data_IF_794905937514
#
_entry.id   IF_794905937514
#
_cell.length_a   1.000
_cell.length_b   1.000
_cell.length_c   1.000
_cell.angle_alpha   90.00
_cell.angle_beta   90.00
_cell.angle_gamma   90.00
#
_symmetry.space_group_name_H-M   'P 1'
#
loop_
_entity.id
_entity.type
_entity.pdbx_description
1 polymer ?
#
# COMPACT_ATOMS: atom_id res chain seq x y z
N UNK A 1 -8.07 21.98 30.81
CA UNK A 1 -9.28 21.31 29.95
C UNK A 1 -8.13 20.62 28.92
N UNK A 2 -8.25 19.62 29.17
CA UNK A 2 -7.44 18.07 28.23
C UNK A 2 -8.41 18.02 27.20
N UNK A 3 -6.88 18.79 25.89
CA UNK A 3 -7.44 18.27 24.21
C UNK A 3 -7.01 16.94 24.27
N UNK A 4 -7.52 16.00 24.43
CA UNK A 4 -8.11 14.64 23.54
C UNK A 4 -7.85 15.27 22.25
N UNK A 5 -6.64 14.89 21.65
CA UNK A 5 -6.28 14.36 20.11
C UNK A 5 -7.08 13.63 19.81
N UNK A 6 -8.28 13.98 18.87
CA UNK A 6 -9.05 12.81 18.64
C UNK A 6 -8.26 12.32 16.96
N UNK A 7 -7.62 11.62 17.22
CA UNK A 7 -7.09 10.33 16.71
C UNK A 7 -7.66 9.46 15.93
N UNK A 8 -8.18 9.79 14.82
CA UNK A 8 -9.24 9.12 14.04
C UNK A 8 -8.02 7.58 13.33
N UNK A 9 -8.75 6.46 13.36
CA UNK A 9 -8.09 5.00 13.52
C UNK A 9 -8.43 5.00 12.30
N UNK A 10 -7.55 4.05 11.64
CA UNK A 10 -7.98 3.97 10.00
C UNK A 10 -7.89 2.42 9.57
N UNK A 11 -8.36 1.36 9.42
CA UNK A 11 -8.24 0.61 8.22
C UNK A 11 -7.09 0.01 7.46
N UNK A 12 -5.88 0.20 7.49
CA UNK A 12 -4.82 0.11 6.35
C UNK A 12 -5.11 -1.14 5.62
N UNK A 13 -4.72 -0.61 3.92
CA UNK A 13 -4.60 -1.91 2.95
C UNK A 13 -3.74 -1.17 2.26
N UNK A 14 -2.59 -2.07 1.96
CA UNK A 14 -1.29 -1.32 2.01
C UNK A 14 -0.93 -1.83 0.79
N UNK A 15 -0.94 -1.85 -0.76
CA UNK A 15 0.01 -2.45 -1.57
C UNK A 15 1.34 -2.02 -1.94
N UNK A 16 2.30 -2.95 -1.82
CA UNK A 16 3.46 -2.89 -1.58
C UNK A 16 4.51 -3.68 -3.16
N UNK A 17 5.47 -2.90 -3.40
CA UNK A 17 5.59 -4.04 -4.41
C UNK A 17 7.39 -2.80 -5.27
N UNK A 18 7.58 -3.59 -6.61
CA UNK A 18 9.27 -2.92 -7.56
C UNK A 18 8.25 -2.48 -8.59
N UNK A 19 8.74 -0.91 -9.34
CA UNK A 19 7.99 -0.82 -10.20
C UNK A 19 9.02 0.33 -10.66
N UNK A 20 8.12 1.07 -12.16
CA UNK A 20 8.22 1.97 -13.10
C UNK A 20 7.55 3.41 -12.73
N UNK A 21 7.44 4.10 -12.32
CA UNK A 21 6.92 5.26 -12.67
C UNK A 21 7.07 6.29 -13.77
N UNK A 22 5.75 5.88 -14.42
CA UNK A 22 5.45 6.73 -15.88
C UNK A 22 4.23 7.84 -15.79
N UNK A 23 3.83 8.94 -16.70
CA UNK A 23 2.72 9.63 -16.97
C UNK A 23 2.50 10.93 -15.73
N UNK A 24 3.86 11.02 -15.21
CA UNK A 24 3.66 12.11 -14.01
C UNK A 24 2.90 13.37 -14.49
N UNK A 25 1.93 13.55 -14.04
CA UNK A 25 1.65 15.13 -14.32
C UNK A 25 0.63 15.73 -13.61
N UNK A 26 0.63 17.11 -13.04
CA UNK A 26 -0.53 17.64 -12.25
C UNK A 26 -1.64 17.74 -12.87
N UNK A 27 -2.56 17.19 -12.19
CA UNK A 27 -4.24 16.68 -12.22
C UNK A 27 -4.59 17.90 -12.28
N UNK A 28 -5.35 18.84 -12.65
CA UNK A 28 -6.09 20.49 -11.98
C UNK A 28 -7.72 19.38 -11.97
N UNK A 29 -8.54 20.08 -10.52
CA UNK A 29 -9.98 19.98 -10.09
C UNK A 29 -10.60 20.71 -10.16
N UNK A 30 -11.97 20.15 -10.64
CA UNK A 30 -12.74 21.32 -10.84
C UNK A 30 -13.23 21.29 -9.81
N UNK A 31 -13.28 22.82 -8.98
CA UNK A 31 -14.15 23.28 -7.96
C UNK A 31 -13.79 24.81 -7.37
N UNK A 32 -13.75 25.55 -8.30
CA UNK A 32 -13.38 27.14 -8.41
C UNK A 32 -12.19 27.39 -7.08
N UNK A 33 -11.99 28.38 -6.33
CA UNK A 33 -10.76 29.08 -6.49
C UNK A 33 -10.22 27.96 -5.25
N UNK A 34 -10.69 27.00 -4.19
CA UNK A 34 -10.03 26.10 -3.44
C UNK A 34 -9.42 25.05 -4.13
N UNK A 35 -10.16 24.62 -5.14
CA UNK A 35 -9.63 23.56 -5.72
C UNK A 35 -8.11 23.58 -6.55
N UNK A 36 -7.46 23.06 -5.34
CA UNK A 36 -5.93 22.66 -5.65
C UNK A 36 -5.39 21.70 -6.62
N UNK A 37 -4.29 21.64 -7.33
CA UNK A 37 -4.21 20.16 -8.34
C UNK A 37 -3.53 19.31 -7.76
N UNK A 38 -3.62 18.37 -8.22
CA UNK A 38 -3.08 17.22 -7.62
C UNK A 38 -1.85 16.45 -8.54
N UNK A 39 -0.53 15.75 -7.51
CA UNK A 39 0.37 15.28 -8.31
C UNK A 39 -0.07 13.75 -8.88
N UNK A 40 0.23 13.09 -9.70
CA UNK A 40 -0.83 11.79 -10.17
C UNK A 40 0.75 11.22 -10.83
N UNK A 41 1.08 9.75 -11.08
CA UNK A 41 1.71 9.44 -11.87
C UNK A 41 0.72 7.56 -12.22
N UNK A 42 1.21 7.09 -13.61
CA UNK A 42 1.28 5.68 -13.27
C UNK A 42 2.30 4.99 -12.83
N UNK A 43 1.63 3.89 -11.90
CA UNK A 43 2.88 2.80 -11.39
C UNK A 43 3.00 1.33 -12.28
N UNK A 44 4.06 1.33 -13.00
CA UNK A 44 4.55 -0.02 -13.85
C UNK A 44 4.73 -0.82 -12.82
N UNK A 45 4.01 -1.95 -11.82
CA UNK A 45 4.63 -2.75 -11.04
C UNK A 45 4.89 -4.07 -11.50
N UNK A 46 6.01 -4.29 -11.60
CA UNK A 46 6.76 -5.59 -11.87
C UNK A 46 6.34 -6.56 -11.03
N UNK A 47 5.66 -7.94 -11.72
CA UNK A 47 5.25 -9.34 -11.05
C UNK A 47 5.43 -10.24 -11.81
N UNK A 48 5.86 -11.32 -10.91
CA UNK A 48 6.36 -12.69 -11.64
C UNK A 48 7.60 -12.97 -11.72
N UNK A 49 8.40 -14.15 -12.55
CA UNK A 49 10.05 -13.71 -12.73
C UNK A 49 10.35 -12.90 -12.81
N UNK A 50 11.67 -12.66 -12.34
CA UNK A 50 12.28 -11.66 -12.87
C UNK A 50 13.42 -11.36 -14.40
N UNK A 51 13.45 -12.69 -14.86
CA UNK A 51 13.83 -12.79 -16.61
C UNK A 51 12.89 -12.39 -16.99
N UNK A 52 11.20 -12.75 -16.72
CA UNK A 52 10.05 -12.17 -17.84
C UNK A 52 9.36 -11.96 -16.45
N UNK A 53 9.07 -10.32 -16.45
CA UNK A 53 7.96 -9.68 -15.51
C UNK A 53 6.94 -9.73 -15.74
N UNK A 54 5.50 -10.09 -15.44
CA UNK A 54 4.26 -9.24 -15.93
C UNK A 54 4.22 -7.42 -15.41
N UNK A 55 3.16 -6.82 -15.84
CA UNK A 55 3.42 -5.80 -15.26
C UNK A 55 1.60 -6.03 -14.71
N UNK A 56 1.62 -4.88 -13.58
CA UNK A 56 0.25 -4.28 -13.10
C UNK A 56 0.35 -2.83 -13.14
N UNK A 57 -0.89 -2.24 -13.78
CA UNK A 57 -0.42 -0.83 -13.48
C UNK A 57 -1.76 0.01 -12.60
N UNK A 58 -1.22 1.12 -11.87
CA UNK A 58 -1.49 1.70 -11.32
C UNK A 58 -1.99 2.78 -11.42
N UNK A 59 -3.10 3.72 -11.52
CA UNK A 59 -3.43 5.22 -11.38
C UNK A 59 -3.31 5.57 -10.48
N UNK A 60 -1.81 6.30 -9.92
CA UNK A 60 -2.10 7.23 -8.52
C UNK A 60 -1.98 8.42 -8.36
N UNK A 61 -2.71 8.77 -7.04
CA UNK A 61 -2.49 10.04 -6.28
C UNK A 61 -1.16 10.31 -5.45
N UNK A 62 -0.11 11.20 -5.66
CA UNK A 62 0.71 11.11 -4.99
C UNK A 62 0.60 12.04 -3.78
N UNK A 63 0.83 11.25 -2.96
CA UNK A 63 0.26 11.72 -1.62
C UNK A 63 1.31 11.85 -0.34
N UNK A 64 1.87 11.30 0.11
CA UNK A 64 2.96 11.03 0.56
C UNK A 64 4.53 11.97 0.62
N UNK A 65 4.98 13.25 1.74
CA UNK A 65 5.41 14.28 1.39
C UNK A 65 7.02 13.89 0.52
N UNK A 66 7.78 12.92 1.34
CA UNK A 66 8.94 12.70 -0.01
C UNK A 66 8.29 12.04 -1.47
N UNK A 67 7.76 11.04 -1.39
CA UNK A 67 6.51 10.76 -2.57
C UNK A 67 7.01 11.46 -3.44
N UNK A 68 6.02 12.60 -3.36
CA UNK A 68 5.79 13.77 -4.16
C UNK A 68 7.08 14.67 -4.27
N UNK A 69 8.24 14.98 -3.83
CA UNK A 69 9.61 15.18 -4.05
C UNK A 69 10.03 14.62 -4.97
N UNK A 70 10.20 13.37 -4.94
CA UNK A 70 11.55 12.26 -5.73
C UNK A 70 10.03 12.44 -7.03
N UNK A 71 8.69 11.93 -6.99
CA UNK A 71 8.03 12.07 -8.58
C UNK A 71 7.78 13.37 -8.99
N UNK A 72 7.74 14.96 -8.26
CA UNK A 72 8.00 15.87 -9.30
C UNK A 72 8.92 16.09 -10.51
N UNK A 73 10.41 15.64 -9.83
CA UNK A 73 11.14 15.80 -10.87
C UNK A 73 10.89 14.91 -12.47
N UNK A 74 10.30 14.22 -12.55
CA UNK A 74 9.58 13.52 -13.61
C UNK A 74 8.52 13.54 -14.42
N UNK A 75 7.66 15.35 -14.05
CA UNK A 75 6.91 15.75 -15.01
C UNK A 75 7.16 15.65 -16.42
N UNK A 76 6.52 15.54 -17.45
CA UNK A 76 7.02 15.34 -18.73
C UNK A 76 7.80 14.17 -19.18
N UNK A 77 8.73 13.58 -18.28
CA UNK A 77 9.46 12.40 -18.59
C UNK A 77 8.38 11.01 -19.67
N UNK A 78 8.47 11.74 -20.57
CA UNK A 78 7.86 10.13 -21.74
C UNK A 78 8.68 9.13 -21.94
N UNK A 79 10.54 9.21 -22.10
CA UNK A 79 10.97 7.89 -22.89
C UNK A 79 11.03 7.53 -21.82
N UNK A 80 11.20 5.90 -21.92
CA UNK A 80 11.10 4.88 -21.36
C UNK A 80 12.28 4.65 -20.91
N UNK A 81 13.37 4.53 -21.37
CA UNK A 81 14.81 4.69 -20.47
C UNK A 81 14.96 5.82 -19.39
N UNK A 82 14.29 6.61 -18.91
CA UNK A 82 14.54 7.69 -18.07
C UNK A 82 13.75 7.74 -16.91
N UNK A 83 12.49 6.51 -17.38
CA UNK A 83 11.34 6.36 -15.81
C UNK A 83 12.26 5.62 -14.62
N UNK A 84 12.05 6.39 -13.56
CA UNK A 84 12.55 5.72 -12.24
C UNK A 84 12.21 4.59 -12.12
N UNK A 85 13.07 3.51 -11.80
CA UNK A 85 12.75 2.34 -11.09
C UNK A 85 12.11 2.77 -9.42
N UNK A 86 11.24 2.32 -8.76
CA UNK A 86 11.42 3.12 -7.43
C UNK A 86 10.68 1.44 -6.91
N UNK A 87 10.97 1.17 -5.36
CA UNK A 87 10.31 0.33 -4.56
C UNK A 87 9.07 1.58 -3.92
N UNK A 88 8.07 0.66 -4.40
CA UNK A 88 6.86 1.60 -3.44
C UNK A 88 6.01 1.22 -2.55
N UNK A 89 5.40 1.91 -1.80
CA UNK A 89 4.03 1.86 -1.07
C UNK A 89 2.76 2.33 -1.25
N UNK A 90 1.20 1.93 -2.06
CA UNK A 90 0.17 2.46 -2.36
C UNK A 90 -0.56 1.90 -1.15
N UNK A 91 -1.14 2.76 -0.23
CA UNK A 91 -2.84 2.65 0.31
C UNK A 91 -3.76 2.82 -0.50
N UNK A 92 -4.79 2.23 0.41
CA UNK A 92 -6.34 2.57 -0.41
C UNK A 92 -6.47 2.33 -1.74
N UNK A 93 -6.13 0.78 -2.02
CA UNK A 93 -6.47 0.29 -3.59
C UNK A 93 -8.25 -0.05 -3.61
N UNK A 94 -8.17 0.63 -4.69
CA UNK A 94 -9.85 0.54 -5.30
C UNK A 94 -9.86 0.30 -7.23
N UNK A 95 -10.79 0.00 -7.59
CA UNK A 95 -11.28 -0.26 -8.96
C UNK A 95 -12.22 0.93 -9.27
N UNK A 96 -11.43 1.35 -10.65
CA UNK A 96 -11.78 2.86 -11.63
C UNK A 96 -12.59 1.80 -12.79
N UNK A 97 -14.19 2.31 -13.18
CA UNK A 97 -14.58 1.56 -13.60
C UNK A 97 -15.24 2.30 -15.26
N UNK A 98 -14.82 2.53 -16.46
CA UNK A 98 -15.12 2.94 -17.21
C UNK A 98 -15.69 2.35 -18.44
N UNK A 99 -16.33 3.10 -19.54
CA UNK A 99 -16.29 2.47 -20.91
C UNK A 99 -15.44 3.00 -21.93
N UNK A 100 -14.80 2.40 -22.85
CA UNK A 100 -13.68 2.94 -23.78
C UNK A 100 -14.26 4.07 -24.48
N UNK A 101 -13.78 5.31 -24.45
CA UNK A 101 -14.48 6.21 -25.43
C UNK A 101 -13.69 5.77 -26.72
N UNK A 102 -12.79 5.35 -26.92
CA UNK A 102 -11.86 6.05 -28.44
C UNK A 102 -11.05 4.09 -28.20
N UNK A 103 -10.12 4.17 -29.73
CA UNK A 103 -9.39 2.86 -30.02
C UNK A 103 -10.46 1.57 -30.39
N UNK A 104 -9.43 0.64 -30.90
CA UNK A 104 -10.37 -1.10 -30.55
C UNK A 104 -11.41 -0.71 -30.51
N UNK A 105 -11.17 -0.85 -28.73
CA UNK A 105 -11.58 -1.81 -27.54
C UNK A 105 -12.58 -0.39 -27.69
N UNK A 106 -12.96 0.69 -28.20
CA UNK A 106 -14.37 1.91 -28.25
C UNK A 106 -15.68 1.20 -27.71
N UNK A 107 -16.33 1.47 -26.65
CA UNK A 107 -17.47 0.55 -26.32
C UNK A 107 -17.62 -0.47 -25.38
N UNK A 108 -16.12 -0.78 -24.92
CA UNK A 108 -15.92 -2.16 -24.19
C UNK A 108 -15.88 -1.39 -22.79
N UNK A 109 -16.14 -2.69 -22.14
CA UNK A 109 -15.76 -2.40 -20.10
C UNK A 109 -14.14 -2.11 -20.77
N UNK A 110 -13.42 -1.05 -19.50
CA UNK A 110 -12.47 -1.25 -18.82
C UNK A 110 -12.15 -0.88 -17.87
N UNK A 111 -10.85 -1.15 -16.49
CA UNK A 111 -11.33 -0.40 -15.72
C UNK A 111 -9.76 0.15 -15.14
N UNK A 112 -9.23 0.24 -14.65
CA UNK A 112 -7.73 1.12 -13.51
C UNK A 112 -7.75 0.78 -12.48
N UNK A 113 -6.69 -0.35 -11.75
CA UNK A 113 -6.66 0.58 -10.49
C UNK A 113 -6.29 1.27 -10.23
N UNK A 114 -6.64 2.05 -9.17
CA UNK A 114 -6.17 3.48 -8.71
C UNK A 114 -6.03 3.42 -7.02
N UNK A 115 -5.29 3.81 -6.15
CA UNK A 115 -4.54 4.36 -4.99
C UNK A 115 -4.06 5.61 -4.79
N UNK A 116 -3.86 5.99 -3.37
CA UNK A 116 -2.45 6.65 -3.24
C UNK A 116 -1.15 6.19 -2.56
N UNK A 117 -0.18 6.99 -4.15
CA UNK A 117 0.90 6.56 -3.84
C UNK A 117 1.70 7.11 -2.41
N UNK A 118 2.00 6.53 -1.31
CA UNK A 118 2.52 6.68 0.06
C UNK A 118 4.12 7.08 0.29
N UNK A 119 4.51 5.88 -0.23
CA UNK A 119 6.19 6.28 -0.35
C UNK A 119 7.13 5.55 -2.06
N UNK A 120 7.70 6.11 -2.01
CA UNK A 120 8.75 5.98 -3.72
C UNK A 120 10.04 6.23 -3.22
N UNK A 121 10.38 5.16 -3.05
CA UNK A 121 12.29 5.06 -3.04
C UNK A 121 12.94 4.65 -4.34
N UNK A 122 14.02 5.56 -4.65
CA UNK A 122 15.05 4.88 -6.59
C UNK A 122 15.11 3.34 -5.43
N UNK A 123 15.47 2.32 -6.48
CA UNK A 123 15.50 1.11 -6.54
C UNK A 123 17.07 1.45 -7.44
N UNK A 124 18.21 0.58 -7.43
CA UNK A 124 19.39 0.61 -8.52
C UNK A 124 18.65 -0.30 -8.99
N UNK A 125 20.15 -0.69 -9.68
CA UNK A 125 20.15 -1.76 -11.17
C UNK A 125 20.55 -2.79 -10.47
N UNK A 126 21.77 -2.72 -9.54
CA UNK A 126 22.16 -4.08 -8.87
C UNK A 126 21.00 -4.68 -8.06
N UNK A 127 20.47 -4.16 -6.73
CA UNK A 127 19.35 -4.54 -6.40
C UNK A 127 18.57 -5.09 -7.01
N UNK A 128 17.91 -4.62 -8.04
CA UNK A 128 16.69 -5.12 -9.21
C UNK A 128 17.17 -6.70 -9.74
N UNK A 129 18.25 -6.53 -9.63
CA UNK A 129 19.19 -8.06 -10.61
C UNK A 129 19.35 -8.66 -9.25
N UNK A 130 19.23 -8.67 -7.73
CA UNK A 130 19.43 -9.95 -6.86
C UNK A 130 18.07 -10.20 -7.35
N UNK A 131 17.08 -9.96 -7.41
CA UNK A 131 15.73 -10.24 -7.17
C UNK A 131 15.54 -11.19 -8.21
N UNK A 132 15.08 -12.70 -7.59
CA UNK A 132 14.33 -13.57 -8.53
C UNK A 132 12.84 -13.74 -9.62
N UNK A 133 12.06 -13.15 -8.73
CA UNK A 133 10.98 -13.00 -8.51
C UNK A 133 10.49 -11.59 -7.74
N UNK A 134 9.74 -10.70 -8.55
CA UNK A 134 8.91 -9.81 -8.15
C UNK A 134 7.34 -10.33 -7.30
N UNK A 135 7.27 -9.47 -6.17
CA UNK A 135 5.94 -9.59 -5.55
C UNK A 135 5.81 -8.53 -5.67
N UNK A 136 3.89 -8.01 -5.61
CA UNK A 136 3.00 -6.93 -5.34
C UNK A 136 2.04 -7.73 -4.26
N UNK A 137 2.49 -7.32 -3.21
CA UNK A 137 2.31 -7.53 -1.99
C UNK A 137 0.93 -6.71 -1.55
N UNK A 138 -0.49 -7.08 -1.11
CA UNK A 138 -1.33 -6.22 -0.63
C UNK A 138 -1.66 -6.93 1.07
N UNK A 139 -1.49 -5.86 1.61
CA UNK A 139 -1.74 -6.56 3.15
C UNK A 139 -3.20 -5.75 4.01
N UNK A 140 -3.37 -6.26 4.56
CA UNK A 140 -4.41 -5.77 5.43
C UNK A 140 -4.76 -6.49 6.25
N UNK A 141 -6.85 -6.03 6.93
CA UNK A 141 -7.69 -6.85 7.58
C UNK A 141 -8.66 -6.81 6.72
N UNK A 142 -9.91 -8.56 7.23
CA UNK A 142 -10.60 -8.49 5.99
C UNK A 142 -11.60 -9.68 6.76
N UNK A 143 -12.65 -10.17 6.00
CA UNK A 143 -13.49 -10.69 6.17
C UNK A 143 -13.34 -12.09 5.04
N UNK A 144 -13.53 -13.26 5.59
CA UNK A 144 -13.04 -14.47 4.54
C UNK A 144 -14.65 -15.10 4.67
N UNK A 145 -14.84 -15.29 3.38
CA UNK A 145 -16.16 -15.59 3.27
C UNK A 145 -16.21 -16.56 1.31
N UNK A 146 -17.09 -17.64 1.45
CA UNK A 146 -17.41 -17.66 -0.22
C UNK A 146 -15.91 -18.77 -0.72
N UNK A 147 -15.75 -19.47 0.52
CA UNK A 147 -14.99 -20.72 0.58
C UNK A 147 -15.06 -21.66 -0.65
N UNK A 148 -14.84 -22.28 -1.48
CA UNK A 148 -15.06 -23.15 -2.76
C UNK A 148 -13.77 -23.84 -3.69
N UNK A 149 -14.06 -25.26 -3.71
CA UNK A 149 -13.53 -25.96 -4.71
C UNK A 149 -13.82 -25.11 -5.88
N UNK A 150 -12.60 -24.71 -6.80
CA UNK A 150 -12.83 -24.08 -8.23
C UNK A 150 -12.32 -25.66 -9.24
N UNK A 151 -12.99 -25.97 -10.07
CA UNK A 151 -12.35 -27.13 -10.94
C UNK A 151 -12.59 -26.32 -12.59
N UNK A 152 -11.53 -25.63 -13.11
CA UNK A 152 -11.66 -25.31 -14.45
C UNK A 152 -11.86 -26.43 -15.29
N UNK A 153 -11.97 -25.68 -17.02
CA UNK A 153 -12.02 -26.58 -18.13
C UNK A 153 -10.79 -26.96 -18.58
N UNK A 154 -10.12 -26.51 -18.16
CA UNK A 154 -8.44 -26.14 -18.29
C UNK A 154 -7.96 -25.87 -17.59
N UNK A 155 -6.17 -26.44 -16.73
CA UNK A 155 -5.45 -26.19 -15.68
C UNK A 155 -5.96 -27.23 -14.44
N UNK A 156 -5.31 -26.93 -13.20
CA UNK A 156 -5.45 -27.87 -12.22
C UNK A 156 -6.81 -27.19 -11.28
N UNK A 157 -7.53 -28.10 -11.05
CA UNK A 157 -7.93 -27.39 -9.41
C UNK A 157 -7.83 -26.79 -8.38
N UNK A 158 -8.70 -25.46 -7.78
CA UNK A 158 -7.78 -24.71 -7.06
C UNK A 158 -9.06 -24.68 -6.15
N UNK A 159 -8.11 -23.83 -4.73
CA UNK A 159 -8.77 -23.12 -3.70
C UNK A 159 -9.59 -21.94 -4.00
N UNK A 160 -10.81 -21.04 -4.42
CA UNK A 160 -11.19 -20.13 -3.92
C UNK A 160 -11.75 -19.69 -2.68
N UNK A 161 -11.58 -17.90 -2.51
CA UNK A 161 -12.55 -17.49 -1.52
C UNK A 161 -12.69 -15.90 -2.12
N UNK A 162 -12.89 -15.70 -1.29
CA UNK A 162 -13.36 -13.88 -1.71
C UNK A 162 -12.94 -13.40 0.18
N UNK A 163 -12.29 -12.25 -0.14
CA UNK A 163 -12.02 -11.66 1.12
C UNK A 163 -12.31 -10.25 1.14
N UNK A 164 -13.43 -9.94 2.10
CA UNK A 164 -13.75 -8.68 2.41
C UNK A 164 -13.32 -7.70 2.99
N UNK A 165 -11.94 -6.87 2.50
CA UNK A 165 -11.06 -6.40 3.03
C UNK A 165 -11.52 -4.86 3.70
N UNK A 166 -11.42 -4.38 5.22
CA UNK A 166 -11.58 -3.44 5.44
C UNK A 166 -10.78 -2.34 5.14
N UNK A 167 -11.09 -1.01 4.72
CA UNK A 167 -10.12 0.23 4.30
C UNK A 167 -10.77 1.11 5.03
N UNK A 168 -10.17 2.46 4.94
CA UNK A 168 -10.74 4.19 5.52
C UNK A 168 -10.94 4.26 7.14
N UNK A 169 -12.02 4.98 7.53
CA UNK A 169 -12.06 5.20 9.05
C UNK A 169 -12.80 3.71 9.32
N UNK A 170 -11.98 3.77 11.12
CA UNK A 170 -12.45 2.42 12.07
C UNK A 170 -14.06 2.25 12.04
N UNK A 171 -14.38 3.90 12.40
CA UNK A 171 -15.95 4.35 13.16
C UNK A 171 -16.50 3.76 11.59
N UNK A 172 -16.61 4.11 10.56
CA UNK A 172 -17.10 3.95 9.29
C UNK A 172 -16.46 3.39 7.81
N UNK A 173 -15.79 1.70 8.37
CA UNK A 173 -15.50 0.92 7.33
C UNK A 173 -15.89 0.99 5.97
N UNK A 174 -15.00 1.18 4.99
CA UNK A 174 -15.58 0.52 3.52
C UNK A 174 -15.06 -0.75 3.43
N UNK A 175 -15.63 -1.19 2.74
CA UNK A 175 -14.92 -2.79 1.91
C UNK A 175 -14.50 -3.27 0.39
N UNK A 176 -13.37 -3.42 0.81
CA UNK A 176 -12.66 -4.01 -0.93
C UNK A 176 -12.90 -5.28 -1.23
N UNK A 177 -13.73 -5.85 -1.69
CA UNK A 177 -14.03 -7.49 -2.29
C UNK A 177 -13.07 -7.67 -2.99
N UNK A 178 -12.17 -8.73 -2.27
CA UNK A 178 -11.02 -9.44 -3.85
C UNK A 178 -11.60 -11.00 -3.61
N UNK A 179 -11.71 -11.48 -4.85
CA UNK A 179 -11.82 -12.91 -5.40
C UNK A 179 -10.37 -13.60 -5.31
N UNK A 180 -10.26 -14.17 -4.54
CA UNK A 180 -8.55 -15.09 -4.77
C UNK A 180 -8.97 -15.91 -4.65
N UNK A 181 -7.25 -16.80 -5.62
CA UNK A 181 -6.61 -18.18 -5.31
C UNK A 181 -6.02 -18.03 -3.98
N UNK A 182 -6.00 -19.51 -3.45
CA UNK A 182 -5.64 -20.05 -2.30
C UNK A 182 -4.41 -20.52 -3.11
N UNK A 183 -3.29 -20.24 -2.43
CA UNK A 183 -1.79 -20.98 -3.57
C UNK A 183 -1.10 -21.39 -2.76
N UNK A 184 -0.89 -21.25 -1.22
CA UNK A 184 0.15 -21.93 -0.08
C UNK A 184 -0.44 -23.15 0.24
N UNK A 185 -0.09 -23.87 0.86
CA UNK A 185 -0.61 -25.22 1.87
C UNK A 185 -1.00 -24.77 3.03
N UNK A 186 -0.23 -23.83 3.27
CA UNK A 186 -0.59 -22.88 4.87
C UNK A 186 -1.57 -22.56 4.50
N UNK A 187 -1.82 -21.03 3.81
CA UNK A 187 -2.98 -20.61 3.33
C UNK A 187 -4.31 -21.31 3.05
N UNK A 188 -3.76 -22.66 2.29
CA UNK A 188 -5.30 -23.82 1.59
C UNK A 188 -5.41 -24.57 3.17
N UNK A 189 -4.68 -24.81 4.39
CA UNK A 189 -5.23 -25.31 5.62
C UNK A 189 -5.86 -24.31 6.44
N UNK A 190 -5.67 -23.42 6.35
CA UNK A 190 -5.64 -22.62 7.28
C UNK A 190 -7.29 -21.69 6.58
N UNK A 191 -7.76 -21.82 5.25
CA UNK A 191 -8.77 -21.84 4.70
C UNK A 191 -9.71 -22.45 4.65
N UNK A 192 -9.44 -24.08 4.36
CA UNK A 192 -10.40 -25.06 5.07
C UNK A 192 -10.71 -25.63 6.51
N UNK A 193 -9.84 -25.03 7.41
CA UNK A 193 -9.87 -24.75 8.59
C UNK A 193 -11.27 -23.81 9.01
N UNK A 194 -11.84 -23.06 8.46
CA UNK A 194 -12.76 -21.90 8.30
C UNK A 194 -14.15 -22.19 8.02
N UNK A 195 -13.93 -23.18 7.25
CA UNK A 195 -14.90 -23.77 5.79
C UNK A 195 -16.44 -23.65 6.88
N UNK A 196 -16.33 -24.41 7.84
CA UNK A 196 -17.59 -24.75 8.78
C UNK A 196 -18.13 -23.57 9.45
N UNK A 197 -17.35 -22.53 10.09
CA UNK A 197 -17.70 -21.15 10.63
C UNK A 197 -18.25 -20.30 9.48
N UNK A 198 -17.80 -20.18 7.88
CA UNK A 198 -18.21 -19.61 6.84
C UNK A 198 -19.58 -20.07 7.05
N UNK A 199 -19.85 -21.68 6.62
CA UNK A 199 -21.10 -21.97 6.64
C UNK A 199 -22.05 -22.06 7.94
N UNK A 200 -21.68 -21.32 8.80
CA UNK A 200 -22.67 -21.77 10.13
C UNK A 200 -22.51 -19.47 10.12
N UNK A 201 -22.76 -18.88 9.07
CA UNK A 201 -22.83 -17.63 9.11
C UNK A 201 -21.99 -16.93 10.29
N UNK A 202 -21.06 -17.71 10.75
CA UNK A 202 -19.86 -16.94 11.61
C UNK A 202 -19.36 -15.94 11.12
N UNK A 203 -18.57 -14.62 11.87
CA UNK A 203 -17.48 -13.64 11.18
C UNK A 203 -16.59 -14.03 11.63
N UNK A 204 -15.64 -14.78 10.56
CA UNK A 204 -13.96 -15.06 10.48
C UNK A 204 -13.11 -14.13 9.92
N UNK A 205 -12.48 -13.02 10.39
CA UNK A 205 -11.65 -12.14 10.32
C UNK A 205 -10.50 -12.47 10.18
N UNK A 206 -9.67 -12.76 8.79
CA UNK A 206 -8.65 -12.53 8.62
C UNK A 206 -7.47 -11.47 8.55
N UNK A 207 -6.03 -11.54 9.11
CA UNK A 207 -4.98 -10.60 8.67
C UNK A 207 -4.35 -11.49 7.59
N UNK A 208 -4.27 -10.63 6.13
CA UNK A 208 -4.22 -11.47 5.03
C UNK A 208 -2.39 -10.84 4.34
N UNK A 209 -2.22 -11.32 3.43
CA UNK A 209 -0.75 -11.14 2.31
C UNK A 209 -1.62 -11.73 0.91
N UNK A 210 -2.31 -10.79 0.05
CA UNK A 210 -2.46 -11.03 -1.40
C UNK A 210 -1.23 -10.42 -2.11
N UNK A 211 -1.13 -11.55 -3.13
CA UNK A 211 0.16 -11.01 -3.80
C UNK A 211 -0.80 -11.20 -5.35
N UNK A 212 0.38 -10.45 -6.23
CA UNK A 212 -0.47 -10.42 -7.95
C UNK A 212 -1.64 -9.42 -7.88
N UNK A 213 -2.02 -8.45 -7.58
CA UNK A 213 -3.06 -8.13 -7.36
C UNK A 213 -3.68 -7.57 -9.28
N UNK A 214 -4.85 -7.83 -9.43
CA UNK A 214 -5.43 -7.33 -10.94
C UNK A 214 -6.64 -6.78 -11.01
N UNK A 215 -7.32 -6.49 -11.97
CA UNK A 215 -8.67 -5.94 -12.32
C UNK A 215 -9.13 -6.44 -13.49
N UNK A 216 -10.34 -7.30 -13.59
CA UNK A 216 -10.98 -7.60 -14.63
C UNK A 216 -12.40 -6.52 -15.05
N UNK A 217 -12.27 -5.83 -15.96
CA UNK A 217 -14.00 -5.59 -16.39
C UNK A 217 -14.53 -6.38 -17.22
N UNK A 218 -16.16 -6.07 -16.88
CA UNK A 218 -17.14 -6.97 -17.58
C UNK A 218 -18.26 -5.89 -17.33
N UNK A 219 -19.04 -6.42 -18.26
CA UNK A 219 -20.60 -6.07 -18.18
C UNK A 219 -21.28 -6.75 -17.04
N UNK A 220 -22.09 -6.12 -16.49
CA UNK A 220 -23.31 -7.03 -15.32
C UNK A 220 -24.50 -7.68 -16.16
N UNK A 221 -24.45 -9.20 -16.26
CA UNK A 221 -25.81 -9.37 -16.67
C UNK A 221 -26.92 -9.71 -16.17
N UNK A 222 -26.93 -9.24 -14.69
CA UNK A 222 -28.08 -9.65 -13.84
C UNK A 222 -28.23 -8.31 -12.66
N UNK A 223 -29.65 -8.48 -12.40
CA UNK A 223 -29.58 -7.43 -11.16
C UNK A 223 -29.87 -6.14 -11.59
N UNK A 224 -30.67 -5.24 -10.61
CA UNK A 224 -30.67 -3.69 -10.78
C UNK A 224 -30.09 -3.03 -12.33
N UNK A 225 -28.89 -2.94 -11.98
CA UNK A 225 -27.74 -2.50 -13.02
C UNK A 225 -27.16 -3.79 -13.91
N UNK A 226 -28.03 -4.01 -14.50
CA UNK A 226 -27.68 -5.20 -15.79
C UNK A 226 -27.19 -4.29 -16.59
N UNK A 227 -26.36 -4.46 -17.57
CA UNK A 227 -25.60 -3.50 -19.26
C UNK A 227 -24.95 -2.33 -18.60
N UNK A 228 -24.92 -1.66 -16.92
CA UNK A 228 -23.45 -1.01 -16.38
C UNK A 228 -22.32 -2.14 -16.02
N UNK A 229 -21.25 -0.74 -16.57
CA UNK A 229 -19.73 -1.44 -16.92
C UNK A 229 -19.05 -1.97 -14.79
N UNK A 230 -18.60 -3.26 -15.04
CA UNK A 230 -18.13 -3.65 -13.29
C UNK A 230 -16.97 -3.89 -13.29
N UNK A 231 -15.99 -4.52 -12.42
CA UNK A 231 -14.84 -5.13 -12.38
C UNK A 231 -14.35 -6.13 -10.96
N UNK A 232 -14.13 -6.87 -11.40
CA UNK A 232 -13.61 -7.75 -9.98
C UNK A 232 -11.88 -7.54 -9.77
N UNK A 233 -11.94 -6.95 -8.38
CA UNK A 233 -10.77 -7.02 -7.99
C UNK A 233 -10.36 -8.48 -8.13
N UNK A 234 -9.19 -8.99 -8.70
CA UNK A 234 -8.21 -10.36 -8.43
C UNK A 234 -7.05 -10.37 -8.14
N UNK A 235 -6.31 -11.61 -7.02
CA UNK A 235 -5.27 -11.45 -6.29
C UNK A 235 -5.01 -13.15 -6.05
N UNK A 236 -4.35 -13.11 -5.02
CA UNK A 236 -3.19 -14.87 -4.79
C UNK A 236 -3.44 -14.80 -3.36
N UNK A 237 -4.06 -15.36 -2.04
CA UNK A 237 -4.05 -15.16 -0.87
C UNK A 237 -2.49 -15.94 -0.81
N UNK A 238 -1.70 -15.58 -0.15
CA UNK A 238 -0.56 -16.09 -0.20
C UNK A 238 0.03 -16.85 1.27
N UNK A 239 -0.66 -15.72 2.12
CA UNK A 239 -0.79 -15.96 3.34
C UNK A 239 -1.46 -15.49 4.93
N UNK A 240 -2.03 -15.93 5.53
CA UNK A 240 -2.57 -16.02 6.79
C UNK A 240 -2.31 -15.86 7.92
N UNK A 241 -1.76 -14.68 8.78
CA UNK A 241 -1.01 -14.04 9.55
C UNK A 241 -1.99 -14.67 10.98
N UNK A 242 -3.23 -14.28 10.90
CA UNK A 242 -4.18 -14.09 12.12
C UNK A 242 -5.20 -14.63 11.87
N UNK A 243 -6.52 -15.39 12.38
CA UNK A 243 -7.69 -15.44 12.47
C UNK A 243 -8.47 -15.38 13.74
N UNK A 244 -8.93 -15.09 13.27
CA UNK A 244 -10.74 -14.70 14.57
C UNK A 244 -11.78 -14.89 14.00
N UNK A 245 -12.45 -15.76 14.80
CA UNK A 245 -13.75 -16.05 15.03
C UNK A 245 -14.89 -15.71 15.67
N UNK A 246 -15.52 -14.64 15.28
CA UNK A 246 -16.71 -13.86 16.10
C UNK A 246 -15.91 -13.08 17.51
N UNK A 247 -14.57 -12.41 16.88
CA UNK A 247 -14.09 -12.00 17.77
C UNK A 247 -12.95 -12.36 18.05
N UNK A 248 -13.30 -13.70 18.71
CA UNK A 248 -12.23 -15.13 19.50
C UNK A 248 -11.04 -14.98 18.53
N UNK A 249 -9.69 -14.86 18.77
CA UNK A 249 -8.35 -15.66 18.22
C UNK A 249 -8.08 -16.89 18.09
N UNK A 250 -8.10 -17.53 17.35
CA UNK A 250 -8.01 -19.01 16.98
C UNK A 250 -7.07 -19.16 16.27
N UNK A 251 -6.29 -18.15 15.34
CA UNK A 251 -5.05 -18.31 15.02
C UNK A 251 -4.36 -17.13 14.96
N UNK A 252 -2.29 -17.25 15.26
CA UNK A 252 -2.16 -18.36 15.75
C UNK A 252 -2.69 -19.04 17.27
N UNK A 253 -2.64 -19.99 17.43
CA UNK A 253 -3.05 -20.61 18.56
C UNK A 253 -1.26 -20.30 19.44
N UNK A 254 -1.37 -19.60 20.78
CA UNK A 254 -0.59 -19.14 21.69
C UNK A 254 0.17 -20.10 22.50
N UNK A 255 0.45 -21.17 21.60
CA UNK A 255 1.52 -22.32 21.86
C UNK A 255 2.52 -22.14 20.79
N UNK A 256 2.71 -21.50 19.60
CA UNK A 256 3.12 -20.95 18.92
C UNK A 256 3.80 -20.07 18.35
N UNK A 257 4.34 -19.48 19.27
CA UNK A 257 5.52 -18.17 19.19
C UNK A 257 6.88 -18.31 19.66
N UNK A 258 8.01 -18.15 18.76
CA UNK A 258 8.92 -18.33 18.72
C UNK A 258 9.46 -17.19 19.55
N UNK A 259 10.39 -16.97 20.44
CA UNK A 259 10.69 -15.99 21.72
C UNK A 259 11.15 -14.95 20.29
N UNK A 260 10.85 -13.17 20.87
CA UNK A 260 11.05 -12.52 19.85
C UNK A 260 12.30 -11.76 20.72
N UNK A 261 13.34 -11.46 19.77
CA UNK A 261 14.68 -10.75 20.09
C UNK A 261 13.94 -9.31 20.79
N UNK A 262 15.48 -9.31 22.00
CA UNK A 262 15.15 -7.95 23.23
C UNK A 262 14.57 -7.02 22.52
N UNK A 263 13.90 -5.97 22.71
CA UNK A 263 14.07 -4.64 22.88
C UNK A 263 15.21 -3.87 22.71
N UNK A 264 15.78 -3.08 22.07
CA UNK A 264 16.87 -2.11 22.05
C UNK A 264 15.94 -0.71 22.38
N UNK A 265 16.27 -0.27 23.49
CA UNK A 265 15.64 0.83 24.30
C UNK A 265 15.14 2.31 23.54
N UNK A 266 14.02 2.62 23.29
CA UNK A 266 13.97 3.90 23.03
C UNK A 266 13.66 4.47 24.30
N UNK A 267 14.05 5.18 25.38
CA UNK A 267 14.25 5.90 26.33
C UNK A 267 14.95 7.61 26.28
N UNK A 268 14.79 8.55 26.24
CA UNK A 268 15.57 9.93 26.21
C UNK A 268 15.39 10.12 27.39
N UNK A 269 15.75 10.53 28.29
CA UNK A 269 15.54 11.46 29.79
C UNK A 269 16.49 12.24 29.96
N UNK A 270 16.22 13.99 30.07
CA UNK A 270 17.00 15.11 30.66
C UNK A 270 16.60 15.43 32.06
N UNK A 271 17.32 15.47 32.65
CA UNK A 271 17.46 16.29 33.77
C UNK A 271 18.62 16.57 34.61
N UNK A 272 19.54 17.38 34.83
CA UNK A 272 20.02 17.72 35.60
C UNK A 272 20.01 16.76 37.32
N UNK A 273 21.61 16.93 38.09
CA UNK A 273 22.07 18.06 38.47
C UNK A 273 23.46 17.70 39.38
N UNK A 274 24.48 18.53 39.49
CA UNK A 274 25.79 18.41 41.06
C UNK A 274 26.24 17.51 41.08
N UNK A 275 27.66 17.25 41.23
CA UNK A 275 28.68 18.14 42.05
C UNK A 275 30.30 17.27 41.83
N UNK A 276 31.24 18.57 41.88
CA UNK A 276 32.27 18.27 41.75
C UNK A 276 33.77 16.92 41.89
N UNK A 277 34.99 16.46 41.58
CA UNK A 277 35.81 17.61 41.81
C UNK A 277 37.02 17.38 40.91
N UNK A 278 37.88 18.26 40.53
CA UNK A 278 38.68 18.84 40.63
C UNK A 278 40.19 17.64 39.64
N UNK A 279 40.42 18.36 38.26
CA UNK A 279 42.12 18.63 38.52
C UNK A 279 42.45 18.93 36.92
N UNK A 280 43.37 20.31 37.65
CA UNK A 280 44.22 21.17 36.46
C UNK A 280 45.40 20.81 36.10
N UNK A 281 45.95 20.68 34.98
CA UNK A 281 46.62 22.06 34.38
C UNK A 281 46.93 22.87 33.10
N UNK A 282 46.82 23.92 33.06
CA UNK A 282 47.45 25.02 31.82
C UNK A 282 48.06 24.27 30.60
N UNK A 283 48.69 25.13 29.99
CA UNK A 283 48.51 26.58 29.08
C UNK A 283 48.15 26.39 27.70
N UNK A 284 47.59 27.67 26.95
CA UNK A 284 47.90 29.05 27.21
C UNK A 284 47.23 29.53 25.94
N UNK A 285 46.69 30.67 25.82
CA UNK A 285 46.44 31.84 24.67
C UNK A 285 46.95 32.95 24.25
N UNK A 286 47.11 33.48 23.73
CA UNK A 286 46.27 35.08 23.42
C UNK A 286 45.36 35.40 22.28
N UNK A 287 44.32 35.39 22.56
CA UNK A 287 43.70 36.61 21.86
C UNK A 287 43.90 37.45 20.63
N UNK A 288 42.41 37.41 20.13
CA UNK A 288 41.77 38.28 18.98
C UNK A 288 40.31 38.43 18.94
N UNK A 289 40.02 39.41 19.79
CA UNK A 289 38.53 39.54 19.25
C UNK A 289 38.31 40.55 18.47
N UNK A 290 37.38 40.65 17.58
CA UNK A 290 36.69 41.51 16.55
C UNK A 290 35.25 41.70 16.73
N UNK A 291 34.40 42.08 17.01
CA UNK A 291 33.08 41.99 17.05
C UNK A 291 32.53 42.97 16.16
N UNK A 292 30.95 42.85 15.88
CA UNK A 292 29.78 43.28 15.23
C UNK A 292 30.17 43.61 13.49
N UNK A 293 29.61 43.16 12.51
CA UNK A 293 27.61 43.92 12.62
C UNK A 293 26.61 43.84 11.98
N UNK A 294 25.42 43.41 11.63
CA UNK A 294 24.52 43.64 10.64
C UNK A 294 24.69 44.51 9.72
N UNK A 295 24.09 44.83 8.76
CA UNK A 295 22.90 45.80 8.61
C UNK A 295 21.32 45.27 7.98
N UNK A 296 20.50 45.50 8.70
CA UNK A 296 19.29 45.47 8.13
C UNK A 296 19.59 46.40 7.25
N UNK A 297 17.90 46.46 6.46
CA UNK A 297 17.28 47.91 5.13
C UNK A 297 17.77 46.44 3.87
N UNK A 298 16.46 47.19 2.82
CA UNK A 298 15.01 48.08 2.84
C UNK A 298 14.55 47.14 1.84
N UNK A 299 12.80 47.51 1.89
CA UNK A 299 11.69 47.05 1.35
C UNK A 299 11.38 46.86 -0.03
N UNK A 300 10.81 46.93 -0.87
CA UNK A 300 10.01 47.13 -2.24
C UNK A 300 10.84 47.12 -3.38
N UNK A 301 10.43 46.44 -3.92
CA UNK A 301 9.25 45.97 -4.91
C UNK A 301 8.94 44.62 -5.82
#
# INVERSE_FOLDING_TARGET
MNTTSNEKSYFDLHTSGIGYIQRVREVPVRGGRRAQPFLACTIAALVGPARDPSYRYFDVKVSGAEAKKLVQRYIGVDDPKQRPLVRFRLGDLWGDVYIRDKGEQKGQAAASLKARLLKAELIDRAELASIEQHELITRGIGYLNRVKDVTPKAGDSFLSCTVAALAGPVDEPEYRYFDTIVATPEAEHLVRRCVQAIEGDRKVLIAFRLNDMKIDPYIRTKGEHAGEPAASLESTLVHIGLIKIDGTQVYPTSQAQPEAPPAEDASASEADDAIDTATEPAEREPEAQVEEQEPALAASF
#
